data_IF_555243343630
#
_entry.id   IF_555243343630
#
_cell.length_a   1.000
_cell.length_b   1.000
_cell.length_c   1.000
_cell.angle_alpha   90.00
_cell.angle_beta   90.00
_cell.angle_gamma   90.00
#
_symmetry.space_group_name_H-M   'P 1'
#
loop_
_entity.id
_entity.type
_entity.pdbx_description
1 polymer ?
#
# COMPACT_ATOMS: atom_id res chain seq x y z
N UNK A 1 9.86 -20.15 -22.48
CA UNK A 1 8.97 -19.04 -22.29
C UNK A 1 8.98 -18.32 -20.46
N UNK A 2 10.23 -17.54 -20.48
CA UNK A 2 10.87 -17.02 -19.29
C UNK A 2 9.74 -15.83 -18.62
N UNK A 3 9.09 -16.01 -17.64
CA UNK A 3 8.29 -15.24 -17.16
C UNK A 3 9.10 -14.23 -16.74
N UNK A 4 9.36 -12.92 -17.43
CA UNK A 4 9.91 -11.78 -17.28
C UNK A 4 8.46 -11.28 -15.95
N UNK A 5 8.97 -11.46 -14.58
CA UNK A 5 8.55 -10.56 -13.75
C UNK A 5 8.55 -9.39 -13.52
N UNK A 6 7.79 -8.69 -13.66
CA UNK A 6 7.99 -7.14 -13.72
C UNK A 6 8.58 -6.60 -12.56
N UNK A 7 9.68 -5.88 -12.50
CA UNK A 7 10.57 -5.16 -11.41
C UNK A 7 9.27 -4.75 -10.38
N UNK A 8 8.75 -5.22 -9.92
CA UNK A 8 7.55 -4.98 -9.30
C UNK A 8 8.33 -4.13 -7.65
N UNK A 9 9.58 -3.53 -7.56
CA UNK A 9 9.99 -3.17 -6.38
C UNK A 9 9.57 -1.60 -5.96
N UNK A 10 8.50 -0.88 -6.73
CA UNK A 10 7.99 0.55 -6.69
C UNK A 10 7.42 0.44 -5.40
N UNK A 11 6.03 -0.13 -5.01
CA UNK A 11 5.34 0.32 -3.90
C UNK A 11 6.20 0.50 -2.73
N UNK A 12 7.40 -0.68 -2.51
CA UNK A 12 7.97 -0.77 -1.16
C UNK A 12 8.78 0.55 -1.15
N UNK A 13 9.51 1.16 -2.17
CA UNK A 13 10.15 2.17 -2.27
C UNK A 13 9.17 3.56 -1.59
N UNK A 14 8.03 3.50 -2.15
CA UNK A 14 7.10 4.53 -1.71
C UNK A 14 7.00 4.66 -0.42
N UNK A 15 6.61 3.57 0.24
CA UNK A 15 6.38 3.36 1.84
C UNK A 15 7.62 3.82 2.48
N UNK A 16 8.21 3.26 2.37
CA UNK A 16 9.63 3.19 3.02
C UNK A 16 10.60 4.76 3.36
N UNK A 17 10.13 5.60 1.98
CA UNK A 17 10.61 7.16 1.89
C UNK A 17 9.47 7.89 2.78
N UNK A 18 8.25 7.60 2.82
CA UNK A 18 7.27 7.88 4.25
C UNK A 18 7.33 7.46 5.39
N UNK A 19 8.36 6.39 5.29
CA UNK A 19 8.27 5.88 6.78
C UNK A 19 9.32 6.88 7.12
N UNK A 20 10.55 7.03 5.96
CA UNK A 20 11.68 7.79 6.51
C UNK A 20 11.34 9.20 6.47
N UNK A 21 10.37 10.01 6.06
CA UNK A 21 10.59 11.04 6.18
C UNK A 21 9.36 11.69 7.97
N UNK A 22 8.38 10.70 8.19
CA UNK A 22 7.67 10.59 9.26
C UNK A 22 8.86 10.74 10.83
N UNK A 23 9.72 9.12 10.59
CA UNK A 23 10.45 8.78 11.48
C UNK A 23 11.36 10.17 11.65
N UNK A 24 12.31 10.66 10.83
CA UNK A 24 13.42 11.95 10.42
C UNK A 24 12.58 13.09 11.04
N UNK A 25 11.40 12.79 11.00
CA UNK A 25 10.50 14.29 10.89
C UNK A 25 9.87 14.20 12.94
N UNK A 26 10.28 13.26 13.20
CA UNK A 26 9.83 13.26 14.53
C UNK A 26 11.01 12.96 15.83
N UNK A 27 12.24 12.67 14.99
CA UNK A 27 13.68 12.39 15.64
C UNK A 27 14.04 14.31 15.58
N UNK A 28 13.73 14.71 14.28
CA UNK A 28 13.99 16.12 14.56
C UNK A 28 13.43 17.09 15.54
N UNK A 29 12.24 16.73 15.02
CA UNK A 29 11.12 17.42 16.23
C UNK A 29 11.34 16.93 17.91
N UNK A 30 11.80 15.83 17.95
CA UNK A 30 12.57 15.19 19.87
C UNK A 30 13.66 16.18 19.84
N UNK A 31 14.53 15.96 18.96
CA UNK A 31 15.52 17.17 19.18
C UNK A 31 15.12 18.63 19.17
N UNK A 32 14.30 18.99 18.78
CA UNK A 32 13.66 20.60 18.64
C UNK A 32 13.73 20.62 20.35
N UNK A 33 12.52 19.62 21.06
CA UNK A 33 11.77 19.81 22.03
C UNK A 33 12.88 19.62 23.13
N UNK A 34 13.82 18.83 23.33
CA UNK A 34 14.96 18.71 23.63
C UNK A 34 15.88 20.01 24.01
N UNK A 35 16.36 20.76 23.04
CA UNK A 35 17.27 22.12 22.95
C UNK A 35 15.98 23.21 23.76
N UNK A 36 14.92 23.07 23.34
CA UNK A 36 14.35 24.04 24.27
C UNK A 36 13.97 23.73 25.52
N UNK A 37 13.80 22.38 25.86
CA UNK A 37 14.13 22.58 27.05
C UNK A 37 15.45 22.97 28.48
N UNK A 38 16.26 22.35 27.42
CA UNK A 38 17.71 22.37 28.03
C UNK A 38 17.91 24.08 27.88
N UNK A 39 17.99 24.96 26.99
CA UNK A 39 17.53 26.54 26.87
C UNK A 39 17.10 26.98 27.95
N UNK A 40 15.81 26.45 28.46
CA UNK A 40 14.81 27.62 29.37
C UNK A 40 15.14 27.06 30.88
N UNK A 41 16.23 26.03 30.76
CA UNK A 41 16.47 25.04 32.05
C UNK A 41 18.09 26.07 32.26
N UNK A 42 18.85 26.31 31.20
CA UNK A 42 19.91 26.79 31.18
C UNK A 42 20.20 28.44 31.69
N UNK A 43 19.13 28.89 31.44
CA UNK A 43 19.20 30.68 31.31
C UNK A 43 18.32 31.25 32.44
N UNK A 44 19.12 30.72 33.33
CA UNK A 44 18.68 31.17 34.73
C UNK A 44 19.35 31.29 35.77
N UNK A 45 20.80 31.20 35.75
CA UNK A 45 22.41 30.83 36.48
C UNK A 45 23.14 32.44 36.58
N UNK A 46 22.78 33.15 37.20
CA UNK A 46 23.27 34.49 37.90
C UNK A 46 25.17 34.63 37.75
N UNK A 47 26.12 35.94 37.56
CA UNK A 47 27.25 35.67 37.04
C UNK A 47 28.23 35.73 38.35
N UNK A 48 28.10 34.80 39.17
CA UNK A 48 28.68 34.31 40.29
C UNK A 48 29.23 33.40 40.19
N UNK A 49 30.21 32.70 40.72
CA UNK A 49 30.50 31.38 40.85
C UNK A 49 30.39 30.69 42.21
N UNK A 50 30.22 32.07 43.10
CA UNK A 50 29.62 30.77 44.30
C UNK A 50 28.27 30.61 43.89
N UNK A 51 27.10 31.27 43.55
CA UNK A 51 25.74 31.00 43.09
C UNK A 51 25.79 29.32 42.04
N UNK A 52 26.70 29.72 41.30
CA UNK A 52 26.46 28.33 40.42
C UNK A 52 26.57 27.33 41.11
N UNK A 53 28.23 27.08 42.30
CA UNK A 53 28.23 25.53 42.13
C UNK A 53 26.76 25.43 44.34
N UNK A 54 26.08 26.81 44.39
CA UNK A 54 24.93 26.33 45.33
C UNK A 54 23.81 26.23 44.58
N UNK A 55 23.87 26.17 43.68
CA UNK A 55 22.46 26.56 42.70
C UNK A 55 22.30 24.49 42.01
N UNK A 56 23.97 24.27 41.95
CA UNK A 56 24.07 22.74 41.21
C UNK A 56 23.72 21.84 42.31
N UNK A 57 23.54 22.05 43.57
CA UNK A 57 23.42 20.93 45.02
C UNK A 57 22.02 21.43 44.47
N UNK A 58 20.90 22.62 44.86
CA UNK A 58 19.73 22.64 44.92
C UNK A 58 19.00 21.81 43.67
N UNK A 59 20.38 22.16 42.20
CA UNK A 59 19.31 21.58 40.84
C UNK A 59 19.30 20.04 40.58
N UNK A 60 20.17 19.11 41.95
CA UNK A 60 20.46 17.82 41.82
C UNK A 60 19.07 17.74 42.46
N UNK A 61 18.18 17.81 43.20
CA UNK A 61 16.84 17.14 43.77
C UNK A 61 15.88 17.33 42.82
N UNK A 62 15.96 18.56 42.02
CA UNK A 62 14.68 19.01 40.65
C UNK A 62 15.03 18.36 39.19
N UNK A 63 16.32 18.21 38.98
CA UNK A 63 17.11 17.58 37.69
C UNK A 63 16.24 16.05 37.22
N UNK A 64 16.26 14.88 38.85
CA UNK A 64 15.28 14.22 38.34
C UNK A 64 13.92 14.15 38.11
N UNK A 65 12.98 14.99 38.89
CA UNK A 65 11.97 15.55 38.55
C UNK A 65 11.15 16.19 37.24
N UNK A 66 12.35 17.23 36.86
CA UNK A 66 12.59 17.69 35.40
C UNK A 66 12.63 16.82 34.45
N UNK A 67 13.87 15.96 34.63
CA UNK A 67 14.07 14.85 33.62
C UNK A 67 12.59 14.06 33.11
N UNK A 68 12.58 13.65 34.16
CA UNK A 68 10.77 12.76 34.20
C UNK A 68 9.83 13.51 33.59
N UNK A 69 9.70 14.03 33.64
CA UNK A 69 8.09 15.25 33.14
C UNK A 69 8.82 15.70 32.08
N UNK A 70 9.99 15.85 31.54
CA UNK A 70 10.53 16.40 30.13
C UNK A 70 10.26 15.28 28.80
N UNK A 71 10.43 14.21 29.74
CA UNK A 71 10.70 12.69 29.16
C UNK A 71 9.43 12.12 28.82
N UNK A 72 8.37 12.18 29.90
CA UNK A 72 7.20 11.81 29.89
C UNK A 72 6.35 12.55 28.97
N UNK A 73 6.51 13.98 28.62
CA UNK A 73 5.91 15.08 28.08
C UNK A 73 6.19 14.85 26.24
N UNK A 74 7.79 14.37 26.29
CA UNK A 74 8.27 13.93 24.92
C UNK A 74 7.95 12.45 24.64
N UNK A 75 7.68 11.36 25.28
CA UNK A 75 7.09 10.32 25.02
C UNK A 75 5.90 10.01 24.41
N UNK A 76 4.65 11.18 25.44
CA UNK A 76 3.13 11.27 24.84
C UNK A 76 3.15 11.84 23.29
N UNK A 77 4.01 12.71 23.23
CA UNK A 77 3.89 13.60 21.76
C UNK A 77 4.32 12.48 20.80
N UNK A 78 5.85 11.43 20.94
CA UNK A 78 5.42 10.54 19.71
C UNK A 78 4.91 9.84 19.97
N UNK A 79 4.31 9.67 21.16
CA UNK A 79 3.38 8.54 20.73
C UNK A 79 1.77 8.59 20.03
N UNK A 80 1.82 10.01 20.52
CA UNK A 80 0.21 10.36 19.69
C UNK A 80 0.98 10.53 18.47
N UNK A 81 1.73 10.97 17.88
CA UNK A 81 2.22 11.60 16.46
C UNK A 81 2.18 10.01 15.56
N UNK A 82 2.56 8.94 16.55
CA UNK A 82 3.10 8.04 15.97
C UNK A 82 1.67 7.13 15.60
N UNK A 83 1.14 7.33 16.47
CA UNK A 83 -0.56 6.74 16.90
C UNK A 83 -1.34 7.67 15.44
N UNK A 84 -1.41 8.65 15.52
CA UNK A 84 -1.83 9.80 13.93
C UNK A 84 -1.27 9.02 12.54
N UNK A 85 -0.28 8.92 12.68
CA UNK A 85 0.40 8.30 11.36
C UNK A 85 -0.06 6.66 10.99
N UNK A 86 -0.06 6.05 11.96
CA UNK A 86 -0.47 4.84 11.70
C UNK A 86 -2.33 4.97 11.48
N UNK A 87 -2.89 5.36 12.34
CA UNK A 87 -4.26 5.48 11.88
C UNK A 87 -4.16 6.20 10.44
N UNK A 88 -4.20 7.45 10.13
CA UNK A 88 -3.93 8.23 8.79
C UNK A 88 -3.64 6.55 7.36
N UNK A 89 -2.49 6.50 7.80
CA UNK A 89 -2.12 5.06 7.38
C UNK A 89 -3.25 4.04 7.08
N UNK A 90 -3.82 3.63 7.97
CA UNK A 90 -5.12 2.54 8.49
C UNK A 90 -5.87 3.02 7.31
N UNK A 91 -6.37 4.33 7.27
CA UNK A 91 -7.63 5.10 6.54
C UNK A 91 -7.42 5.31 5.43
N UNK A 92 -6.49 5.42 4.79
CA UNK A 92 -5.75 5.85 3.68
C UNK A 92 -5.93 4.12 2.67
N UNK A 93 -5.68 3.11 3.41
CA UNK A 93 -5.59 1.73 3.03
C UNK A 93 -6.68 1.06 2.60
N UNK A 94 -7.38 1.14 4.41
CA UNK A 94 -8.92 0.45 4.37
C UNK A 94 -9.84 0.94 3.58
N UNK A 95 -9.93 2.66 2.99
CA UNK A 95 -11.31 2.93 1.67
C UNK A 95 -10.87 2.14 0.80
N UNK A 96 -9.86 2.03 0.09
CA UNK A 96 -9.57 1.71 -1.30
C UNK A 96 -9.68 -0.47 -1.22
N UNK A 97 -9.26 -0.57 -0.10
CA UNK A 97 -9.02 -2.02 0.07
C UNK A 97 -10.53 -2.19 0.24
N UNK A 98 -11.50 -1.46 0.42
CA UNK A 98 -12.63 -1.90 0.98
C UNK A 98 -13.48 -1.93 -0.23
N UNK A 99 -13.25 -0.76 -1.24
CA UNK A 99 -13.90 -0.70 -2.81
C UNK A 99 -13.10 -1.78 -3.57
N UNK A 100 -12.22 -1.80 -3.29
CA UNK A 100 -11.51 -2.91 -4.49
C UNK A 100 -12.38 -4.55 -3.65
N UNK A 101 -12.35 -4.46 -3.04
CA UNK A 101 -12.81 -6.10 -2.04
C UNK A 101 -14.85 -5.71 -3.02
N UNK A 102 -15.38 -4.96 -2.77
CA UNK A 102 -16.75 -4.13 -3.53
C UNK A 102 -16.85 -5.19 -5.27
N UNK A 103 -15.60 -4.15 -5.36
CA UNK A 103 -15.48 -4.68 -6.89
C UNK A 103 -15.68 -5.89 -7.28
N UNK A 104 -14.30 -6.30 -6.58
CA UNK A 104 -14.35 -7.91 -6.46
C UNK A 104 -15.27 -8.71 -6.37
N UNK A 105 -16.32 -8.61 -5.35
CA UNK A 105 -17.92 -9.24 -5.39
C UNK A 105 -18.40 -8.76 -6.45
N UNK A 106 -18.86 -7.87 -7.27
CA UNK A 106 -19.79 -7.51 -7.94
C UNK A 106 -19.23 -7.97 -9.57
N UNK A 107 -17.89 -8.41 -9.48
CA UNK A 107 -17.09 -8.70 -10.64
C UNK A 107 -17.90 -9.99 -11.32
N UNK A 108 -18.42 -10.98 -11.10
CA UNK A 108 -19.50 -12.17 -11.12
C UNK A 108 -20.05 -11.93 -12.70
N UNK A 109 -20.95 -10.39 -12.54
CA UNK A 109 -21.87 -10.29 -13.83
C UNK A 109 -21.05 -8.86 -14.41
N UNK A 110 -20.45 -8.13 -13.48
CA UNK A 110 -19.94 -6.49 -14.53
C UNK A 110 -18.68 -6.83 -14.40
N UNK A 111 -17.68 -5.88 -15.05
CA UNK A 111 -16.25 -5.59 -15.58
C UNK A 111 -15.97 -5.05 -14.16
N UNK A 112 -14.64 -5.39 -13.75
CA UNK A 112 -14.81 -4.57 -12.47
C UNK A 112 -14.38 -3.05 -12.86
N UNK A 113 -15.29 -2.56 -12.21
CA UNK A 113 -15.41 -0.95 -12.20
C UNK A 113 -13.55 -0.11 -11.62
N UNK A 114 -13.26 0.68 -12.17
CA UNK A 114 -11.64 1.27 -12.21
C UNK A 114 -11.76 2.16 -11.29
N UNK A 115 -11.15 1.31 -9.88
CA UNK A 115 -10.76 2.35 -8.69
C UNK A 115 -10.14 3.96 -9.17
N UNK A 116 -10.37 5.01 -7.98
CA UNK A 116 -10.42 6.28 -8.24
C UNK A 116 -8.50 6.55 -9.09
N UNK A 117 -8.45 7.83 -9.37
CA UNK A 117 -6.96 7.94 -9.56
C UNK A 117 -6.02 8.33 -8.00
N UNK A 118 -5.08 7.71 -7.98
CA UNK A 118 -4.40 7.62 -6.67
C UNK A 118 -4.36 6.70 -5.49
N UNK A 119 -5.70 5.39 -5.81
CA UNK A 119 -5.55 4.61 -4.71
C UNK A 119 -4.38 3.86 -4.32
N UNK A 120 -3.56 3.66 -3.86
CA UNK A 120 -2.45 3.00 -4.03
C UNK A 120 -2.83 0.97 -4.36
N UNK A 121 -3.76 0.89 -4.75
CA UNK A 121 -4.02 -0.27 -5.85
C UNK A 121 -4.65 -0.18 -7.02
N UNK A 122 -4.00 0.81 -7.92
CA UNK A 122 -4.36 1.25 -9.09
C UNK A 122 -3.99 0.41 -10.14
N UNK A 123 -2.29 -0.07 -9.55
CA UNK A 123 -1.72 -0.88 -10.33
C UNK A 123 -2.27 -2.41 -10.26
N UNK A 124 -2.31 -2.75 -9.08
CA UNK A 124 -3.43 -4.12 -9.19
C UNK A 124 -4.79 -4.10 -9.81
N UNK A 125 -5.50 -3.09 -9.51
CA UNK A 125 -6.56 -2.58 -10.40
C UNK A 125 -6.75 -3.04 -11.78
N UNK A 126 -5.92 -2.42 -12.35
CA UNK A 126 -5.26 -2.68 -13.73
C UNK A 126 -5.06 -3.81 -14.35
N UNK A 127 -4.16 -4.32 -13.58
CA UNK A 127 -3.85 -5.66 -13.51
C UNK A 127 -5.26 -6.68 -13.80
N UNK A 128 -6.43 -6.84 -12.75
CA UNK A 128 -7.28 -7.32 -12.59
C UNK A 128 -8.18 -7.08 -13.58
N UNK A 129 -8.62 -5.66 -14.02
CA UNK A 129 -9.17 -5.55 -15.39
C UNK A 129 -8.84 -5.91 -16.75
N UNK A 130 -7.51 -5.88 -16.94
CA UNK A 130 -6.84 -6.71 -17.93
C UNK A 130 -7.39 -7.66 -18.32
N UNK A 131 -6.68 -9.09 -17.09
CA UNK A 131 -7.12 -10.19 -16.71
C UNK A 131 -8.89 -10.53 -17.25
N UNK A 132 -9.43 -10.13 -16.30
CA UNK A 132 -10.91 -9.59 -16.66
C UNK A 132 -11.28 -9.85 -18.17
N UNK A 133 -10.50 -9.04 -19.11
CA UNK A 133 -10.94 -8.56 -20.82
C UNK A 133 -10.63 -9.85 -21.21
N UNK A 134 -9.14 -10.48 -21.21
CA UNK A 134 -8.85 -11.76 -21.60
C UNK A 134 -9.58 -12.31 -21.23
N UNK A 135 -10.04 -13.14 -20.05
CA UNK A 135 -10.65 -14.35 -19.38
C UNK A 135 -12.09 -14.63 -20.04
N UNK A 136 -13.00 -12.70 -20.98
CA UNK A 136 -14.08 -12.73 -21.21
C UNK A 136 -13.64 -12.70 -22.64
N UNK A 137 -12.71 -12.43 -23.15
CA UNK A 137 -13.07 -12.70 -24.78
C UNK A 137 -12.45 -14.15 -25.53
N UNK A 138 -11.75 -14.72 -24.47
CA UNK A 138 -11.70 -16.41 -24.61
C UNK A 138 -12.85 -17.01 -24.23
N UNK A 139 -13.57 -16.36 -23.36
CA UNK A 139 -15.18 -17.33 -23.34
C UNK A 139 -15.86 -16.91 -24.38
N UNK A 140 -15.89 -15.85 -25.44
CA UNK A 140 -16.62 -15.03 -26.43
C UNK A 140 -16.22 -16.27 -27.67
N UNK A 141 -15.08 -16.51 -27.73
CA UNK A 141 -14.53 -16.83 -28.79
C UNK A 141 -14.68 -18.68 -28.45
N UNK A 142 -14.06 -19.49 -27.60
CA UNK A 142 -15.01 -20.79 -27.32
C UNK A 142 -16.09 -20.90 -27.50
N UNK A 143 -17.58 -19.84 -27.15
CA UNK A 143 -18.67 -19.89 -27.65
C UNK A 143 -19.11 -20.02 -29.29
N UNK A 144 -18.38 -19.50 -29.80
CA UNK A 144 -18.29 -19.21 -31.52
C UNK A 144 -17.75 -19.73 -32.50
N UNK A 145 -16.69 -20.34 -31.05
CA UNK A 145 -16.18 -21.83 -32.03
C UNK A 145 -16.96 -22.98 -31.75
N UNK A 146 -17.84 -23.31 -30.25
CA UNK A 146 -18.52 -24.32 -30.06
C UNK A 146 -20.09 -23.85 -31.00
N UNK A 147 -20.49 -23.10 -31.14
CA UNK A 147 -21.58 -22.67 -32.22
C UNK A 147 -21.32 -23.12 -34.12
N UNK A 148 -20.25 -22.49 -34.23
CA UNK A 148 -19.18 -22.85 -35.62
C UNK A 148 -19.59 -24.62 -35.52
N UNK A 149 -18.85 -25.35 -35.09
CA UNK A 149 -19.07 -26.83 -34.82
C UNK A 149 -20.43 -27.35 -34.51
N UNK A 150 -21.27 -27.20 -34.22
CA UNK A 150 -22.51 -27.59 -33.66
C UNK A 150 -23.55 -27.12 -35.50
N UNK A 151 -23.35 -25.53 -35.66
CA UNK A 151 -23.64 -25.57 -37.06
C UNK A 151 -23.23 -26.44 -38.72
N UNK A 152 -21.78 -26.67 -37.97
CA UNK A 152 -20.92 -27.33 -39.36
C UNK A 152 -21.86 -29.27 -39.39
N UNK A 153 -22.14 -29.57 -37.65
CA UNK A 153 -22.56 -30.93 -37.76
C UNK A 153 -24.01 -31.02 -38.32
N UNK A 154 -24.71 -29.79 -38.02
CA UNK A 154 -26.60 -29.62 -38.49
C UNK A 154 -26.32 -29.75 -39.49
N UNK A 155 -24.98 -28.88 -40.40
CA UNK A 155 -25.05 -28.71 -42.45
C UNK A 155 -24.52 -29.90 -42.81
N UNK A 156 -24.16 -31.11 -41.86
CA UNK A 156 -23.37 -32.36 -42.01
C UNK A 156 -22.22 -32.09 -43.75
N UNK A 157 -21.62 -30.98 -42.92
CA UNK A 157 -20.45 -30.50 -43.90
C UNK A 157 -19.02 -30.86 -42.87
N UNK A 158 -18.57 -31.73 -43.53
CA UNK A 158 -17.28 -32.64 -43.12
C UNK A 158 -16.04 -31.53 -42.95
N UNK A 159 -15.87 -30.63 -44.13
CA UNK A 159 -14.97 -29.57 -43.95
C UNK A 159 -14.98 -28.37 -42.85
N UNK A 160 -16.24 -27.87 -43.10
CA UNK A 160 -16.47 -27.15 -41.73
C UNK A 160 -16.40 -27.42 -40.47
N UNK A 161 -16.47 -28.68 -40.45
CA UNK A 161 -16.43 -29.56 -38.99
C UNK A 161 -15.23 -30.03 -38.74
N UNK A 162 -14.15 -30.36 -39.73
CA UNK A 162 -12.91 -30.34 -39.03
C UNK A 162 -12.54 -29.04 -39.02
N UNK A 163 -12.36 -28.02 -39.56
CA UNK A 163 -12.17 -26.48 -39.36
C UNK A 163 -12.51 -25.97 -37.96
N UNK A 164 -13.88 -26.25 -37.40
CA UNK A 164 -14.35 -25.54 -36.10
C UNK A 164 -13.38 -26.75 -34.83
N UNK A 165 -13.58 -27.78 -34.81
CA UNK A 165 -12.72 -28.65 -34.38
C UNK A 165 -11.27 -28.42 -34.09
N UNK A 166 -10.50 -28.30 -35.55
CA UNK A 166 -9.19 -27.77 -34.82
C UNK A 166 -8.95 -26.19 -34.65
N UNK A 167 -9.74 -25.57 -34.49
CA UNK A 167 -10.02 -24.32 -33.92
C UNK A 167 -10.25 -24.01 -32.30
N UNK A 168 -11.47 -25.36 -31.78
CA UNK A 168 -11.26 -25.70 -30.55
C UNK A 168 -10.32 -26.47 -29.91
N UNK A 169 -9.68 -27.51 -30.87
CA UNK A 169 -8.55 -27.94 -29.79
C UNK A 169 -7.26 -26.67 -29.60
N UNK A 170 -7.03 -26.07 -30.63
CA UNK A 170 -6.07 -24.59 -30.43
C UNK A 170 -6.61 -23.78 -29.80
N UNK A 171 -7.81 -23.29 -29.34
CA UNK A 171 -8.06 -22.50 -28.13
C UNK A 171 -8.16 -23.14 -26.59
N UNK A 172 -8.20 -24.82 -26.70
CA UNK A 172 -7.83 -25.49 -25.85
C UNK A 172 -6.58 -25.42 -25.40
N UNK A 173 -5.85 -25.76 -25.91
CA UNK A 173 -4.40 -25.43 -25.57
C UNK A 173 -3.72 -24.41 -25.31
N UNK A 174 -3.97 -23.03 -26.12
CA UNK A 174 -3.74 -22.03 -25.60
C UNK A 174 -4.32 -21.97 -23.97
N UNK A 175 -4.93 -21.91 -23.47
CA UNK A 175 -5.89 -22.11 -21.94
C UNK A 175 -4.83 -22.88 -21.36
N UNK A 176 -4.46 -24.20 -21.74
CA UNK A 176 -3.57 -24.86 -21.30
C UNK A 176 -2.49 -24.69 -21.06
N UNK A 177 -1.38 -23.73 -21.51
CA UNK A 177 -0.06 -22.77 -21.65
C UNK A 177 -0.06 -21.92 -21.23
N UNK A 178 -1.42 -20.88 -20.91
CA UNK A 178 -1.10 -20.17 -20.17
C UNK A 178 -1.96 -19.65 -18.57
N UNK A 179 -2.14 -20.87 -18.34
CA UNK A 179 -2.67 -21.48 -16.86
C UNK A 179 -1.96 -21.73 -16.28
#
# INVERSE_FOLDING_TARGET
MTIDLPASNEPVAGSLRWVARIAGGTSLLAAGVLLVVVFWIGDSGGTSYYEVVRAQVLTHRQLGPALLVGGLVLLILVATLTWLVALYGSFRIAGPLYRFACNLRQTGERPPQRIRRDDALQATSDHLQRAWHELHHLQRELGQAVQAAEAARAADDPDAWAQATSRLRALIHRVQLDG
#
